data_IF_357986487473
#
_entry.id   IF_357986487473
#
_cell.length_a   1.000
_cell.length_b   1.000
_cell.length_c   1.000
_cell.angle_alpha   90.00
_cell.angle_beta   90.00
_cell.angle_gamma   90.00
#
_symmetry.space_group_name_H-M   'P 1'
#
loop_
_entity.id
_entity.type
_entity.pdbx_description
1 polymer ?
#
# COMPACT_ATOMS: atom_id res chain seq x y z
N UNK A 1 9.24 0.57 4.03
CA UNK A 1 10.89 1.25 3.42
C UNK A 1 11.49 0.20 3.69
N UNK A 2 12.90 0.35 2.95
CA UNK A 2 13.89 -0.72 3.26
C UNK A 2 15.25 0.12 2.49
N UNK A 3 16.49 -0.09 3.25
CA UNK A 3 17.79 1.15 2.49
C UNK A 3 18.14 -0.11 1.84
N UNK A 4 18.25 -0.49 0.52
CA UNK A 4 19.16 -1.28 -0.46
C UNK A 4 20.10 -0.59 -0.97
N UNK A 5 21.59 -0.88 -0.94
CA UNK A 5 22.80 0.37 -1.06
C UNK A 5 22.87 1.16 -1.22
N UNK A 6 22.43 1.54 -0.33
CA UNK A 6 22.13 2.84 0.40
C UNK A 6 21.11 3.88 -0.16
N UNK A 7 20.32 3.23 -0.94
CA UNK A 7 18.76 4.22 -1.77
C UNK A 7 17.98 3.93 -0.62
N UNK A 8 16.88 4.32 -0.07
CA UNK A 8 15.67 4.03 0.60
C UNK A 8 14.68 3.78 -0.82
N UNK A 9 14.16 2.49 -0.47
CA UNK A 9 13.22 1.33 -1.12
C UNK A 9 11.95 1.56 -0.69
N UNK A 10 10.63 1.73 -1.45
CA UNK A 10 9.27 1.71 -0.88
C UNK A 10 8.72 0.05 -1.78
N UNK A 11 8.05 -0.56 -0.84
CA UNK A 11 7.20 -1.74 -1.38
C UNK A 11 5.55 -1.44 -2.03
N UNK A 12 5.89 -1.42 -3.36
CA UNK A 12 4.36 -1.43 -3.89
C UNK A 12 4.21 -2.62 -4.66
N UNK A 13 3.03 -2.43 -5.14
CA UNK A 13 2.26 -3.75 -5.86
C UNK A 13 1.98 -3.66 -7.06
N UNK A 14 1.55 -4.44 -8.10
CA UNK A 14 0.90 -4.71 -9.15
C UNK A 14 -0.22 -5.32 -9.10
N UNK A 15 -1.73 -4.69 -9.18
CA UNK A 15 -2.94 -5.38 -8.82
C UNK A 15 -3.14 -6.54 -9.82
N UNK A 16 -3.84 -7.67 -9.72
CA UNK A 16 -4.26 -8.88 -10.59
C UNK A 16 -5.38 -7.94 -11.64
N UNK A 17 -4.88 -8.19 -12.89
CA UNK A 17 -6.18 -7.74 -13.85
C UNK A 17 -5.81 -6.02 -14.50
N UNK A 18 -4.48 -5.31 -13.61
CA UNK A 18 -4.42 -4.31 -13.58
C UNK A 18 -2.34 -3.83 -13.39
N UNK A 19 -2.10 -4.77 -14.41
CA UNK A 19 -0.44 -5.01 -14.31
C UNK A 19 0.28 -3.81 -14.64
N UNK A 20 -0.12 -2.85 -14.94
CA UNK A 20 0.21 -1.90 -16.07
C UNK A 20 0.34 -1.01 -14.52
N UNK A 21 -0.23 -0.70 -14.01
CA UNK A 21 -0.65 0.05 -12.38
C UNK A 21 0.50 -0.30 -11.08
N UNK A 22 0.75 0.46 -10.50
CA UNK A 22 1.97 0.32 -8.96
C UNK A 22 0.63 1.17 -8.33
N UNK A 23 1.05 0.55 -7.00
CA UNK A 23 -0.17 0.97 -6.11
C UNK A 23 0.77 0.45 -4.82
N UNK A 24 0.29 1.46 -3.40
CA UNK A 24 0.52 0.97 -2.34
C UNK A 24 0.01 -0.51 -1.90
N UNK A 25 0.20 -1.23 -0.94
CA UNK A 25 -0.14 -2.14 0.04
C UNK A 25 -1.29 -1.82 0.54
N UNK A 26 -2.64 -2.05 0.65
CA UNK A 26 -3.96 -1.35 1.46
C UNK A 26 -4.83 -2.49 1.41
N UNK A 27 -5.67 -2.31 2.42
CA UNK A 27 -6.86 -2.85 2.56
C UNK A 27 -8.00 -2.57 3.84
N UNK A 28 -9.14 -3.34 3.99
CA UNK A 28 -9.69 -2.82 4.96
C UNK A 28 -9.54 -3.53 6.22
N UNK A 29 -9.86 -2.90 7.51
CA UNK A 29 -9.51 -2.50 8.66
C UNK A 29 -10.87 -3.78 9.12
N UNK A 30 -10.11 -4.93 9.35
CA UNK A 30 -11.14 -6.16 9.99
C UNK A 30 -11.83 -6.05 11.30
N UNK A 31 -12.96 -6.50 11.35
CA UNK A 31 -13.46 -5.92 13.16
C UNK A 31 -12.19 -6.54 14.44
N UNK A 32 -12.13 -5.32 14.69
CA UNK A 32 -11.19 -5.43 16.44
C UNK A 32 -9.91 -4.66 16.05
N UNK A 33 -9.09 -4.28 14.54
CA UNK A 33 -8.24 -3.87 13.98
C UNK A 33 -8.45 -2.40 14.35
N UNK A 34 -6.76 -2.32 14.51
CA UNK A 34 -6.51 -0.13 14.49
C UNK A 34 -6.50 -0.07 12.60
N UNK A 35 -6.50 0.86 12.55
CA UNK A 35 -5.54 1.03 11.50
C UNK A 35 -4.67 0.74 11.15
N UNK A 36 -3.66 1.16 12.33
CA UNK A 36 -1.99 1.09 12.29
C UNK A 36 -1.89 -1.13 12.09
N UNK A 37 -2.67 -1.43 12.68
CA UNK A 37 -2.61 -3.11 12.99
C UNK A 37 -3.04 -2.98 11.22
N UNK A 38 -3.97 -2.79 10.98
CA UNK A 38 -4.01 -3.29 9.22
C UNK A 38 -3.58 -2.99 8.07
N UNK A 39 -2.47 -1.73 8.53
CA UNK A 39 -1.55 -1.04 7.43
C UNK A 39 -0.54 -2.59 7.38
N UNK A 40 0.04 -3.11 8.74
CA UNK A 40 0.91 -4.15 9.21
C UNK A 40 0.42 -5.16 8.68
N UNK A 41 -0.57 -5.71 8.89
CA UNK A 41 -1.10 -7.06 7.88
C UNK A 41 -1.18 -6.77 6.66
N UNK A 42 -1.90 -5.92 6.22
CA UNK A 42 -2.36 -5.79 4.73
C UNK A 42 -1.06 -5.66 3.75
N UNK A 43 0.23 -4.77 4.62
CA UNK A 43 1.72 -4.87 3.82
C UNK A 43 2.25 -6.07 3.86
N UNK A 44 1.89 -7.15 4.77
CA UNK A 44 2.91 -8.76 4.80
C UNK A 44 1.99 -9.63 3.67
N UNK A 45 1.02 -9.66 4.16
CA UNK A 45 0.24 -10.49 3.08
C UNK A 45 -0.13 -9.48 1.50
N UNK A 46 0.15 -8.93 1.49
CA UNK A 46 0.51 -8.24 -0.06
C UNK A 46 1.92 -7.92 -0.61
N UNK A 47 2.82 -7.68 0.32
CA UNK A 47 3.84 -8.14 -0.38
C UNK A 47 5.07 -8.90 0.22
N UNK A 48 4.92 -9.86 1.45
CA UNK A 48 5.94 -10.83 2.23
C UNK A 48 6.72 -10.41 3.38
N UNK A 49 6.63 -8.44 3.27
CA UNK A 49 7.53 -7.93 4.27
C UNK A 49 7.09 -7.63 5.42
N UNK A 50 7.31 -7.83 6.72
CA UNK A 50 7.22 -7.25 7.98
C UNK A 50 7.43 -6.46 8.23
N UNK A 51 6.54 -5.11 8.56
CA UNK A 51 7.15 -3.65 9.02
C UNK A 51 6.50 -3.24 10.43
N UNK A 52 7.18 -2.41 10.54
CA UNK A 52 6.90 -1.74 11.79
C UNK A 52 6.53 -0.51 11.89
N UNK A 53 5.61 0.19 12.69
CA UNK A 53 4.87 1.44 12.07
C UNK A 53 5.33 2.46 12.73
N UNK A 54 6.01 3.70 11.97
CA UNK A 54 6.95 4.51 12.54
C UNK A 54 6.17 5.94 13.00
N UNK A 55 4.89 5.97 11.61
CA UNK A 55 3.90 7.47 11.93
C UNK A 55 2.80 6.89 10.88
N UNK A 56 2.17 7.88 11.23
CA UNK A 56 1.03 7.77 10.37
C UNK A 56 1.23 9.48 9.43
N UNK A 57 1.26 9.02 7.99
CA UNK A 57 1.23 9.71 7.00
C UNK A 57 0.14 11.28 6.48
N UNK A 58 -1.07 9.96 6.61
CA UNK A 58 -2.27 10.52 6.27
C UNK A 58 -3.79 9.21 5.98
N UNK A 59 -4.78 10.14 5.32
CA UNK A 59 -5.48 9.48 4.97
C UNK A 59 -6.21 9.44 3.84
N UNK A 60 -6.77 8.57 2.91
CA UNK A 60 -7.18 8.70 1.81
C UNK A 60 -8.48 8.52 1.38
N UNK A 61 -9.12 9.15 0.89
CA UNK A 61 -10.79 9.11 0.56
C UNK A 61 -10.64 7.97 -0.93
N UNK A 62 -10.86 6.92 -1.15
CA UNK A 62 -11.70 6.15 -2.45
C UNK A 62 -13.30 6.12 -2.49
N UNK A 63 -13.25 6.73 -3.67
CA UNK A 63 -14.73 7.15 -4.54
C UNK A 63 -15.06 6.15 -5.44
N UNK A 64 -16.00 4.97 -5.82
CA UNK A 64 -16.40 4.45 -6.44
C UNK A 64 -17.62 3.91 -6.33
N UNK A 65 -17.92 3.38 -7.52
CA UNK A 65 -19.74 3.16 -8.07
C UNK A 65 -20.03 1.42 -8.10
N UNK A 66 -20.71 1.20 -7.03
CA UNK A 66 -20.83 -0.44 -6.96
C UNK A 66 -21.40 -0.82 -8.24
N UNK A 67 -20.55 -1.82 -8.45
CA UNK A 67 -21.30 -2.74 -9.57
C UNK A 67 -21.68 -3.99 -9.31
N UNK A 68 -21.98 -4.21 -8.31
CA UNK A 68 -22.21 -5.48 -7.89
C UNK A 68 -24.20 -5.71 -7.50
N UNK A 69 -24.36 -7.15 -7.76
CA UNK A 69 -26.09 -6.82 -7.27
C UNK A 69 -26.45 -6.59 -6.16
N UNK A 70 -27.97 -5.70 -5.64
CA UNK A 70 -28.22 -5.08 -5.00
C UNK A 70 -27.41 -3.33 -4.41
N UNK A 71 -26.93 -3.32 -4.72
CA UNK A 71 -26.11 -1.76 -4.60
C UNK A 71 -25.62 -1.38 -5.94
N UNK A 72 -26.21 -1.82 -7.09
CA UNK A 72 -25.31 -1.35 -8.66
C UNK A 72 -25.58 0.02 -8.71
N UNK A 73 -25.05 1.07 -9.07
CA UNK A 73 -25.08 2.22 -9.21
C UNK A 73 -25.12 3.22 -7.63
N UNK A 74 -24.59 2.27 -6.56
CA UNK A 74 -24.64 3.01 -5.19
C UNK A 74 -22.96 4.00 -5.74
N UNK A 75 -23.14 5.08 -4.94
CA UNK A 75 -21.40 5.04 -4.83
C UNK A 75 -21.11 5.40 -3.37
N UNK A 76 -19.73 4.30 -3.51
CA UNK A 76 -19.39 3.60 -1.87
C UNK A 76 -17.93 4.76 -1.87
N UNK A 77 -18.03 5.10 -0.50
CA UNK A 77 -16.88 5.77 0.07
C UNK A 77 -16.06 5.03 0.89
N UNK A 78 -14.61 5.04 0.68
CA UNK A 78 -13.78 4.50 1.75
C UNK A 78 -12.65 5.22 1.97
N UNK A 79 -12.17 5.42 3.28
CA UNK A 79 -11.21 6.16 3.82
C UNK A 79 -9.86 5.01 4.20
N UNK A 80 -8.76 5.27 3.77
CA UNK A 80 -7.83 4.10 4.23
C UNK A 80 -6.87 4.97 5.02
N UNK A 81 -6.45 4.64 5.68
CA UNK A 81 -4.91 5.09 7.07
C UNK A 81 -3.70 5.13 6.31
N UNK A 82 -3.16 5.56 5.64
CA UNK A 82 -1.70 5.36 5.49
C UNK A 82 -0.30 5.41 6.54
N UNK A 83 0.26 4.62 6.60
CA UNK A 83 1.44 4.57 7.93
C UNK A 83 2.48 4.75 7.00
N UNK A 84 3.48 5.11 7.60
CA UNK A 84 5.21 5.10 7.31
C UNK A 84 5.62 3.59 7.95
N UNK A 85 6.03 2.89 7.67
CA UNK A 85 6.55 1.30 7.96
C UNK A 85 8.21 1.25 8.03
N UNK A 86 8.77 1.04 8.35
CA UNK A 86 10.24 0.28 8.41
C UNK A 86 10.13 -1.16 8.12
N UNK A 87 11.07 -1.57 7.26
CA UNK A 87 10.79 -3.29 6.68
C UNK A 87 11.73 -4.00 7.74
N UNK A 88 11.10 -4.90 8.52
CA UNK A 88 11.83 -6.11 9.15
C UNK A 88 12.32 -6.95 8.21
N UNK A 89 11.35 -8.35 8.82
CA UNK A 89 11.53 -9.53 8.37
C UNK A 89 10.97 -10.27 6.74
N UNK A 90 11.35 -10.98 6.23
CA UNK A 90 10.42 -11.15 5.02
C UNK A 90 10.50 -11.09 3.64
N UNK A 91 10.51 -11.39 2.46
CA UNK A 91 10.89 -11.34 1.35
C UNK A 91 10.01 -10.58 0.59
N UNK A 92 10.31 -9.73 -0.01
CA UNK A 92 9.30 -9.02 -1.04
C UNK A 92 8.96 -10.09 -2.15
N UNK A 93 7.63 -9.72 -2.73
CA UNK A 93 7.52 -10.83 -3.63
C UNK A 93 6.84 -12.14 -2.98
N UNK A 94 6.88 -12.65 -1.40
CA UNK A 94 6.20 -13.42 -1.12
C UNK A 94 4.59 -13.59 -0.36
N UNK A 95 4.36 -13.01 -1.52
CA UNK A 95 2.53 -13.18 -1.52
C UNK A 95 1.91 -13.80 -0.72
N UNK A 96 1.25 -13.42 0.41
CA UNK A 96 0.36 -14.78 1.27
C UNK A 96 -0.79 -15.33 0.44
N UNK A 97 -0.86 -16.65 0.11
CA UNK A 97 -1.85 -17.25 -0.99
C UNK A 97 -3.32 -16.81 -1.04
N UNK A 98 -3.45 -16.27 -0.14
CA UNK A 98 -5.06 -15.53 0.58
C UNK A 98 -4.82 -14.40 -0.58
N UNK A 99 -3.83 -13.82 -0.90
CA UNK A 99 -4.25 -12.72 -1.15
C UNK A 99 -3.41 -12.58 -3.21
N UNK A 100 -3.11 -13.82 -3.34
CA UNK A 100 -2.49 -13.84 -5.00
C UNK A 100 -3.81 -13.57 -5.80
N UNK A 101 -4.99 -14.23 -5.69
CA UNK A 101 -5.89 -13.72 -6.49
C UNK A 101 -6.27 -12.15 -6.40
N UNK A 102 -5.57 -11.27 -5.71
CA UNK A 102 -6.00 -9.82 -5.70
C UNK A 102 -4.43 -8.58 -6.24
N UNK A 103 -3.52 -9.81 -5.78
CA UNK A 103 -1.86 -9.52 -6.02
C UNK A 103 -1.63 -9.89 -6.84
N UNK A 104 -0.82 -9.50 -8.33
CA UNK A 104 -0.05 -9.88 -9.34
C UNK A 104 1.64 -10.04 -8.76
N UNK A 105 1.62 -9.10 -8.36
CA UNK A 105 3.45 -8.84 -7.74
C UNK A 105 3.59 -7.72 -7.17
N UNK A 106 4.67 -8.31 -6.07
CA UNK A 106 5.18 -6.76 -5.11
C UNK A 106 6.67 -6.80 -5.56
N UNK A 107 6.82 -5.64 -5.31
CA UNK A 107 8.31 -4.80 -5.63
C UNK A 107 8.56 -3.52 -5.14
N UNK A 108 10.09 -3.79 -4.58
CA UNK A 108 11.05 -2.72 -3.98
C UNK A 108 10.62 -1.46 -5.74
N UNK A 109 10.55 -0.26 -5.35
CA UNK A 109 10.61 0.63 -6.15
C UNK A 109 11.51 2.06 -4.93
N UNK A 110 12.36 2.55 -5.95
CA UNK A 110 13.30 3.36 -5.31
C UNK A 110 12.10 4.53 -4.96
N UNK A 111 12.27 5.24 -3.51
CA UNK A 111 11.35 5.99 -2.85
C UNK A 111 11.29 7.40 -3.86
N UNK A 112 12.98 7.63 -4.08
CA UNK A 112 12.44 9.15 -4.88
C UNK A 112 11.88 8.86 -5.77
N UNK A 113 11.70 7.80 -6.70
CA UNK A 113 10.75 7.55 -7.97
C UNK A 113 9.55 7.37 -7.64
N UNK A 114 9.07 6.94 -6.27
CA UNK A 114 8.05 6.47 -6.39
C UNK A 114 6.87 7.68 -6.21
N UNK A 115 6.62 8.90 -6.40
CA UNK A 115 5.61 10.09 -6.39
C UNK A 115 5.68 9.99 -8.31
N UNK A 116 6.36 9.42 -9.05
CA UNK A 116 6.12 9.33 -10.19
C UNK A 116 5.49 8.17 -10.56
N UNK A 117 6.15 7.16 -10.18
CA UNK A 117 6.23 5.70 -10.62
C UNK A 117 4.31 5.27 -10.20
N UNK A 118 3.92 6.02 -8.98
CA UNK A 118 2.48 5.18 -8.35
C UNK A 118 1.62 5.88 -9.08
N UNK A 119 0.66 4.94 -9.76
CA UNK A 119 -0.86 5.58 -10.66
C UNK A 119 -1.85 6.08 -9.87
N UNK A 120 -2.25 5.99 -8.55
CA UNK A 120 -2.89 6.86 -7.91
C UNK A 120 -2.30 8.50 -7.38
N UNK A 121 -3.36 9.82 -7.90
CA UNK A 121 -2.74 10.97 -7.01
C UNK A 121 -2.57 10.89 -5.20
N UNK A 122 -3.59 10.40 -4.66
CA UNK A 122 -3.79 9.76 -3.26
C UNK A 122 -2.40 9.33 -2.94
N UNK A 123 -2.17 8.41 -3.61
CA UNK A 123 -0.79 7.79 -3.12
C UNK A 123 0.59 8.39 -3.73
N UNK A 124 0.65 8.94 -4.46
CA UNK A 124 1.64 9.87 -5.09
C UNK A 124 1.96 10.43 -3.69
N UNK A 125 1.05 11.10 -3.05
CA UNK A 125 1.29 12.60 -2.17
C UNK A 125 1.66 11.71 -0.98
N UNK A 126 1.43 10.43 -0.90
CA UNK A 126 1.41 9.68 0.46
C UNK A 126 3.61 9.31 -0.04
N UNK A 127 3.84 9.24 -1.12
CA UNK A 127 5.37 8.88 -1.27
C UNK A 127 5.56 9.87 -1.07
N UNK A 128 5.22 11.24 -1.50
CA UNK A 128 5.91 12.48 -1.33
C UNK A 128 6.31 13.06 0.42
N UNK A 129 5.09 12.91 1.09
CA UNK A 129 5.06 12.86 2.25
C UNK A 129 6.22 12.17 2.88
N UNK A 130 6.49 10.43 2.63
CA UNK A 130 7.20 9.78 3.28
C UNK A 130 8.89 10.57 3.03
N UNK A 131 9.27 10.44 1.70
CA UNK A 131 10.02 10.80 1.64
C UNK A 131 10.53 12.38 1.97
N UNK A 132 9.64 13.55 2.17
CA UNK A 132 9.86 14.77 2.63
C UNK A 132 10.50 14.47 4.40
N UNK A 133 9.18 13.21 4.90
CA UNK A 133 10.19 13.07 6.65
C UNK A 133 11.22 12.41 6.39
N UNK A 134 11.85 11.75 5.25
CA UNK A 134 13.45 11.12 5.44
C UNK A 134 14.09 12.18 5.24
N UNK A 135 13.83 13.16 4.44
CA UNK A 135 14.73 14.43 4.20
C UNK A 135 15.07 14.94 5.16
N UNK A 136 14.36 14.99 6.36
CA UNK A 136 14.23 16.30 6.89
C UNK A 136 15.65 16.21 8.22
#
# INVERSE_FOLDING_TARGET
MRTIRSRTMLAAIRPRGKERIWALPKGHVDAGESPAETARREVLEETGVEGRIVEKLGDIRYVYTANWEGRKGERIFKVVSFFLLRAGRGRIGEIDESMRIEVAEARWLPLDDAPRLLSYDGERKMAAKALERLSS
#
